data_IF_542728308468
#
_entry.id   IF_542728308468
#
_cell.length_a   1.000
_cell.length_b   1.000
_cell.length_c   1.000
_cell.angle_alpha   90.00
_cell.angle_beta   90.00
_cell.angle_gamma   90.00
#
_symmetry.space_group_name_H-M   'P 1'
#
loop_
_entity.id
_entity.type
_entity.pdbx_description
1 polymer ?
#
# COMPACT_ATOMS: atom_id res chain seq x y z
N UNK A 1 -2.37 30.24 -32.83
CA UNK A 1 -0.93 29.99 -32.34
C UNK A 1 -0.82 29.78 -30.67
N UNK A 2 -1.34 31.13 -30.06
CA UNK A 2 -0.95 31.32 -28.80
C UNK A 2 -1.57 30.65 -27.63
N UNK A 3 -3.26 30.03 -28.30
CA UNK A 3 -4.36 29.13 -27.18
C UNK A 3 -3.56 28.18 -27.26
N UNK A 4 -2.86 27.24 -28.57
CA UNK A 4 -2.63 26.15 -28.53
C UNK A 4 -1.42 25.90 -27.34
N UNK A 5 -0.40 26.55 -27.32
CA UNK A 5 0.49 26.61 -26.39
C UNK A 5 0.05 27.10 -25.25
N UNK A 6 -0.75 27.98 -24.64
CA UNK A 6 -1.17 27.77 -23.07
C UNK A 6 -1.83 26.80 -22.89
N UNK A 7 -2.50 25.82 -23.77
CA UNK A 7 -3.29 24.50 -23.21
C UNK A 7 -2.30 23.30 -23.15
N UNK A 8 -1.20 23.52 -23.99
CA UNK A 8 -0.20 22.49 -24.23
C UNK A 8 0.63 22.60 -22.73
N UNK A 9 0.97 24.18 -22.42
CA UNK A 9 1.70 24.60 -21.54
C UNK A 9 0.90 24.04 -20.19
N UNK A 10 -0.18 24.09 -19.99
CA UNK A 10 -1.43 24.15 -18.73
C UNK A 10 -1.47 22.28 -18.85
N UNK A 11 -1.15 21.69 -19.50
CA UNK A 11 -1.48 20.08 -19.71
C UNK A 11 0.03 19.88 -18.85
N UNK A 12 1.16 20.26 -19.56
CA UNK A 12 2.17 19.94 -19.04
C UNK A 12 2.54 20.16 -17.35
N UNK A 13 2.32 21.27 -17.06
CA UNK A 13 1.88 21.44 -15.22
C UNK A 13 1.01 20.90 -14.84
N UNK A 14 -0.07 20.34 -15.16
CA UNK A 14 -0.88 19.34 -14.57
C UNK A 14 0.02 18.25 -14.35
N UNK A 15 0.41 17.65 -15.31
CA UNK A 15 0.80 16.56 -15.63
C UNK A 15 2.22 15.94 -14.73
N UNK A 16 2.99 17.14 -14.57
CA UNK A 16 4.07 17.31 -13.63
C UNK A 16 3.41 17.73 -12.20
N UNK A 17 2.89 18.27 -11.84
CA UNK A 17 2.47 18.28 -10.46
C UNK A 17 1.54 17.24 -10.21
N UNK A 18 0.84 16.90 -10.81
CA UNK A 18 -0.24 14.84 -10.80
C UNK A 18 1.21 14.12 -10.05
N UNK A 19 2.19 14.05 -10.89
CA UNK A 19 3.49 12.81 -10.28
C UNK A 19 3.99 13.56 -9.04
N UNK A 20 4.57 14.72 -8.90
CA UNK A 20 5.22 15.06 -7.32
C UNK A 20 4.17 15.24 -6.39
N UNK A 21 2.70 15.01 -6.96
CA UNK A 21 1.65 15.30 -5.70
C UNK A 21 1.23 13.39 -4.79
N UNK A 22 1.72 12.53 -6.13
CA UNK A 22 1.11 11.56 -5.38
C UNK A 22 2.27 10.88 -4.80
N UNK A 23 3.94 10.63 -4.81
CA UNK A 23 4.82 10.60 -3.80
C UNK A 23 4.69 11.15 -2.74
N UNK A 24 4.40 12.72 -2.46
CA UNK A 24 4.02 13.43 -1.26
C UNK A 24 2.88 12.82 -0.31
N UNK A 25 1.61 12.38 -1.11
CA UNK A 25 0.65 11.94 -0.92
C UNK A 25 0.68 10.30 0.38
N UNK A 26 1.47 9.26 0.12
CA UNK A 26 1.71 8.18 0.26
C UNK A 26 2.54 8.39 2.57
N UNK A 27 3.71 9.43 2.15
CA UNK A 27 4.78 9.74 2.68
C UNK A 27 3.44 10.52 3.58
N UNK A 28 2.55 11.12 3.78
CA UNK A 28 2.21 12.43 4.63
C UNK A 28 1.09 11.61 5.21
N UNK A 29 0.26 10.75 4.46
CA UNK A 29 -0.70 9.36 5.16
C UNK A 29 0.51 8.57 6.35
N UNK A 30 0.81 8.17 5.60
CA UNK A 30 1.80 7.35 7.15
C UNK A 30 2.11 8.11 7.99
N UNK A 31 2.87 9.42 7.69
CA UNK A 31 3.16 10.18 9.09
C UNK A 31 1.95 10.61 9.50
N UNK A 32 0.87 11.41 9.24
CA UNK A 32 -0.24 11.65 10.01
C UNK A 32 -1.10 10.44 10.71
N UNK A 33 -1.30 9.36 10.22
CA UNK A 33 -1.38 7.90 10.75
C UNK A 33 -0.76 7.24 12.03
N UNK A 34 0.62 7.64 11.81
CA UNK A 34 1.73 6.78 12.99
C UNK A 34 1.67 5.66 12.58
N UNK A 35 1.79 5.19 10.77
CA UNK A 35 1.85 4.11 10.27
C UNK A 35 3.10 3.25 10.82
N UNK A 36 3.88 3.64 10.79
CA UNK A 36 5.29 3.03 11.61
C UNK A 36 5.54 2.39 12.89
N UNK A 37 6.41 1.46 12.70
CA UNK A 37 6.07 0.47 14.38
C UNK A 37 4.84 -0.10 15.22
N UNK A 38 3.78 -0.28 13.98
CA UNK A 38 2.71 -0.50 14.66
C UNK A 38 2.50 -2.40 14.43
N UNK A 39 3.89 -2.88 13.89
CA UNK A 39 3.98 -4.06 13.23
C UNK A 39 5.21 -4.81 13.73
N UNK A 40 5.60 -6.12 14.41
CA UNK A 40 7.01 -6.73 14.89
C UNK A 40 7.18 -6.85 13.12
N UNK A 41 8.86 -6.98 13.44
CA UNK A 41 9.89 -7.54 12.17
C UNK A 41 9.21 -8.37 11.64
N UNK A 42 8.97 -9.45 12.77
CA UNK A 42 8.42 -11.10 12.04
C UNK A 42 6.97 -10.87 10.58
N UNK A 43 6.02 -10.07 11.40
CA UNK A 43 4.86 -10.06 10.80
C UNK A 43 5.66 -8.88 9.58
N UNK A 44 6.02 -8.03 9.36
CA UNK A 44 6.91 -7.16 8.47
C UNK A 44 7.49 -7.99 7.23
N UNK A 45 8.01 -8.77 7.47
CA UNK A 45 9.14 -9.53 6.60
C UNK A 45 7.99 -10.96 5.69
N UNK A 46 7.25 -11.16 6.68
CA UNK A 46 6.15 -12.42 6.13
C UNK A 46 4.97 -11.90 5.20
N UNK A 47 4.03 -10.38 5.18
CA UNK A 47 2.83 -9.60 5.04
C UNK A 47 3.99 -8.80 3.73
N UNK A 48 5.40 -8.42 3.72
CA UNK A 48 6.34 -8.09 2.54
C UNK A 48 6.63 -9.38 1.27
N UNK A 49 6.60 -10.33 2.04
CA UNK A 49 7.01 -11.83 1.28
C UNK A 49 5.27 -12.00 0.77
N UNK A 50 4.40 -12.15 1.46
CA UNK A 50 3.14 -12.46 0.35
C UNK A 50 2.68 -11.21 -0.08
N UNK A 51 2.94 -9.95 -0.15
CA UNK A 51 2.26 -8.94 -1.24
C UNK A 51 3.24 -9.14 -2.11
N UNK A 52 5.01 -9.18 -2.19
CA UNK A 52 5.82 -8.65 -3.04
C UNK A 52 6.41 -9.99 -3.82
N UNK A 53 6.40 -11.08 -3.33
CA UNK A 53 7.03 -12.41 -3.89
C UNK A 53 5.76 -13.55 -4.28
N UNK A 54 6.15 -14.60 -3.59
CA UNK A 54 5.54 -15.69 -3.98
C UNK A 54 5.40 -16.39 -2.00
N UNK A 55 4.35 -16.26 -1.66
CA UNK A 55 3.98 -16.53 -0.28
C UNK A 55 2.40 -16.30 0.15
N UNK A 56 2.28 -16.49 1.62
CA UNK A 56 1.06 -15.87 1.95
C UNK A 56 1.21 -15.76 3.41
N UNK A 57 0.48 -15.07 4.10
CA UNK A 57 0.86 -14.40 5.27
C UNK A 57 0.32 -15.78 6.18
N UNK A 58 0.95 -16.00 7.45
CA UNK A 58 0.28 -16.66 8.34
C UNK A 58 -0.71 -16.12 9.50
N UNK A 59 -1.78 -16.96 9.83
CA UNK A 59 -3.02 -16.85 10.92
C UNK A 59 -2.24 -15.95 11.74
N UNK A 60 -1.06 -16.57 12.24
CA UNK A 60 -0.94 -15.49 14.13
C UNK A 60 -0.48 -14.14 13.35
N UNK A 61 -0.23 -13.65 12.14
CA UNK A 61 0.07 -12.30 12.08
C UNK A 61 -1.27 -11.15 11.46
N UNK A 62 -2.20 -12.38 11.46
CA UNK A 62 -3.21 -11.45 11.10
C UNK A 62 -3.93 -10.06 11.96
N UNK A 63 -3.59 -10.67 12.91
CA UNK A 63 -3.80 -9.38 14.17
C UNK A 63 -2.87 -8.45 14.05
N UNK A 64 -1.58 -8.35 13.76
CA UNK A 64 -0.89 -7.05 13.50
C UNK A 64 -1.18 -6.55 12.38
N UNK A 65 -1.62 -7.27 11.64
CA UNK A 65 -1.61 -6.75 9.77
C UNK A 65 -2.91 -5.83 9.94
N UNK A 66 -4.05 -6.24 10.41
CA UNK A 66 -5.17 -5.71 10.68
C UNK A 66 -5.15 -4.65 11.88
N UNK A 67 -4.41 -4.79 12.96
CA UNK A 67 -3.94 -3.57 13.70
C UNK A 67 -3.17 -2.03 13.36
N UNK A 68 -3.05 -2.69 12.45
CA UNK A 68 -1.66 -1.63 11.31
C UNK A 68 -3.25 -0.55 10.30
N UNK A 69 -4.26 -0.74 10.86
CA UNK A 69 -5.18 -0.15 9.97
C UNK A 69 -5.03 -0.12 8.52
N UNK A 70 -6.12 -0.26 7.64
CA UNK A 70 -6.64 -0.41 5.93
C UNK A 70 -5.81 0.61 5.20
N UNK A 71 -5.97 2.15 6.08
CA UNK A 71 -4.88 3.13 5.70
C UNK A 71 -3.69 3.15 5.57
N UNK A 72 -3.02 2.92 6.47
CA UNK A 72 -2.25 2.73 6.93
C UNK A 72 -0.79 1.42 6.11
N UNK A 73 -1.77 0.48 5.90
CA UNK A 73 -1.53 -0.95 4.77
C UNK A 73 -1.66 -0.05 3.65
N UNK A 74 -2.55 -0.12 3.12
CA UNK A 74 -2.50 1.08 1.56
C UNK A 74 -1.21 1.95 1.12
N UNK A 75 -1.29 2.62 2.12
CA UNK A 75 -0.11 3.68 2.11
C UNK A 75 1.02 3.42 1.65
N UNK A 76 1.83 2.20 2.99
CA UNK A 76 2.90 1.21 3.18
C UNK A 76 3.03 0.72 1.39
N UNK A 77 2.06 0.15 1.46
CA UNK A 77 2.18 -0.70 -0.08
C UNK A 77 2.83 -0.24 -1.60
N UNK A 78 1.89 1.11 -0.98
CA UNK A 78 1.85 2.09 -2.29
C UNK A 78 3.10 2.83 -2.23
N UNK A 79 4.15 3.17 -1.26
CA UNK A 79 4.86 3.53 -0.75
C UNK A 79 6.42 2.81 -1.41
N UNK A 80 6.04 1.78 -0.98
CA UNK A 80 7.15 0.53 -1.37
C UNK A 80 6.74 0.38 -2.72
N UNK A 81 5.96 0.28 -3.38
CA UNK A 81 5.65 0.32 -4.68
C UNK A 81 6.73 1.53 -5.34
N UNK A 82 6.63 2.78 -5.60
CA UNK A 82 7.36 3.79 -5.47
C UNK A 82 9.07 3.57 -5.76
N UNK A 83 9.54 2.58 -4.73
CA UNK A 83 10.83 2.42 -4.82
C UNK A 83 11.22 2.04 -5.89
N UNK A 84 12.22 2.02 -7.14
CA UNK A 84 13.21 1.78 -8.05
C UNK A 84 13.29 0.81 -8.12
N UNK A 85 13.82 0.01 -6.73
CA UNK A 85 13.94 -1.34 -6.94
C UNK A 85 12.90 -2.39 -7.17
N UNK A 86 11.70 -2.10 -7.02
CA UNK A 86 9.98 -2.68 -7.58
C UNK A 86 9.52 -2.11 -8.87
N UNK A 87 10.24 -1.28 -9.83
CA UNK A 87 10.02 -1.08 -11.20
C UNK A 87 9.46 -2.14 -12.01
N UNK A 88 9.98 -3.50 -11.67
CA UNK A 88 10.01 -4.36 -13.29
C UNK A 88 8.34 -5.39 -12.57
N UNK A 89 8.31 -5.28 -11.15
CA UNK A 89 6.56 -5.56 -10.72
C UNK A 89 5.63 -4.76 -11.30
N UNK A 90 4.75 -5.30 -11.86
CA UNK A 90 3.49 -5.37 -11.99
C UNK A 90 2.51 -4.42 -11.06
N UNK A 91 2.56 -3.39 -10.63
CA UNK A 91 1.31 -2.08 -9.93
C UNK A 91 0.37 -3.20 -9.63
N UNK A 92 -0.53 -3.66 -10.50
CA UNK A 92 -1.86 -3.72 -10.46
C UNK A 92 -1.97 -5.31 -9.65
N UNK A 93 -0.75 -6.20 -10.03
CA UNK A 93 -0.79 -7.72 -9.04
C UNK A 93 -0.60 -7.32 -7.90
N UNK A 94 0.47 -6.70 -7.70
CA UNK A 94 0.71 -6.33 -6.12
C UNK A 94 -0.37 -5.64 -4.83
N UNK A 95 -1.06 -4.53 -6.01
CA UNK A 95 -1.83 -4.07 -5.50
C UNK A 95 -3.21 -4.88 -5.02
N UNK A 96 -3.65 -6.24 -6.15
CA UNK A 96 -4.08 -7.34 -6.08
C UNK A 96 -4.15 -8.27 -5.17
N UNK A 97 -2.39 -8.42 -4.73
CA UNK A 97 -2.26 -9.54 -3.95
C UNK A 97 -2.28 -8.91 -2.48
N UNK A 98 -2.08 -7.47 -1.91
CA UNK A 98 -2.16 -6.54 -1.15
C UNK A 98 -3.52 -6.86 -0.62
N UNK A 99 -4.52 -6.41 -1.34
CA UNK A 99 -5.94 -6.12 -1.46
C UNK A 99 -6.32 -8.02 -0.23
N UNK A 100 -6.06 -9.26 -1.19
CA UNK A 100 -6.24 -10.09 -0.99
C UNK A 100 -5.66 -10.40 0.41
N UNK A 101 -4.78 -10.10 0.79
CA UNK A 101 -3.77 -10.18 2.07
C UNK A 101 -4.50 -10.05 3.39
N UNK A 102 -5.03 -8.40 2.89
CA UNK A 102 -5.45 -8.06 3.98
C UNK A 102 -7.31 -8.47 4.41
N UNK A 103 -7.90 -8.78 3.16
CA UNK A 103 -9.23 -9.29 3.39
C UNK A 103 -9.25 -11.26 3.62
N UNK A 104 -8.28 -11.50 3.61
CA UNK A 104 -7.95 -13.09 4.36
C UNK A 104 -7.94 -12.91 5.66
N UNK A 105 -6.85 -11.66 6.33
CA UNK A 105 -6.60 -11.24 7.58
C UNK A 105 -8.04 -11.02 8.18
N UNK A 106 -8.84 -10.22 7.55
CA UNK A 106 -9.92 -9.55 8.19
C UNK A 106 -10.56 -10.52 8.41
N UNK A 107 -11.30 -11.25 7.75
CA UNK A 107 -12.38 -12.38 7.75
C UNK A 107 -11.65 -13.24 8.56
N UNK A 108 -10.37 -13.42 8.92
CA UNK A 108 -10.01 -14.48 10.27
C UNK A 108 -10.29 -14.13 11.46
N UNK A 109 -10.52 -12.45 11.47
CA UNK A 109 -10.65 -11.73 12.62
C UNK A 109 -12.00 -11.30 12.88
N UNK A 110 -12.90 -11.41 12.11
CA UNK A 110 -14.51 -11.31 12.02
C UNK A 110 -14.74 -12.64 11.87
N UNK A 111 -14.02 -13.83 11.85
CA UNK A 111 -14.83 -15.10 12.40
C UNK A 111 -15.20 -15.14 13.64
N UNK A 112 -16.43 -15.41 13.94
CA UNK A 112 -17.39 -16.00 15.49
C UNK A 112 -15.73 -16.92 16.02
N UNK A 113 -15.63 -16.45 17.06
CA UNK A 113 -14.76 -17.85 18.15
C UNK A 113 -16.19 -18.94 17.79
N UNK A 114 -15.30 -19.58 17.68
CA UNK A 114 -16.38 -21.22 17.87
C UNK A 114 -16.57 -21.23 19.38
N UNK A 115 -17.77 -21.15 19.60
CA UNK A 115 -18.51 -21.24 20.77
C UNK A 115 -17.87 -22.50 21.58
N UNK A 116 -17.39 -22.18 22.45
CA UNK A 116 -16.88 -23.51 23.30
C UNK A 116 -17.88 -24.62 24.28
#
# INVERSE_FOLDING_TARGET
MAILNAYSALVVLFLTCGAAMATKENNQIIKENNCENKMGLPCVLEAFTSIFETGSISNKYCGELVGLRKVCHSALVKRTLENPLFKDLSPATIIAKSIQTWNNCLALIDSPSPSA
#
